data_IF_558022663495
#
_entry.id   IF_558022663495
#
_cell.length_a   1.000
_cell.length_b   1.000
_cell.length_c   1.000
_cell.angle_alpha   90.00
_cell.angle_beta   90.00
_cell.angle_gamma   90.00
#
_symmetry.space_group_name_H-M   'P 1'
#
loop_
_entity.id
_entity.type
_entity.pdbx_description
1 polymer ?
#
# COMPACT_ATOMS: atom_id res chain seq x y z
N UNK A 1 -27.12 3.73 0.19
CA UNK A 1 -25.82 2.65 -0.10
C UNK A 1 -25.85 3.11 -1.59
N UNK A 2 -26.98 3.46 -2.20
CA UNK A 2 -26.12 3.66 -3.46
C UNK A 2 -26.19 4.78 -3.75
N UNK A 3 -26.81 6.01 -3.25
CA UNK A 3 -26.00 7.18 -2.88
C UNK A 3 -25.04 7.77 -2.82
N UNK A 4 -24.19 6.84 -1.48
CA UNK A 4 -22.88 6.91 -0.75
C UNK A 4 -21.75 6.58 -2.05
N UNK A 5 -21.93 5.80 -2.82
CA UNK A 5 -21.65 5.13 -4.20
C UNK A 5 -21.23 6.12 -5.56
N UNK A 6 -22.92 6.63 -5.66
CA UNK A 6 -22.79 7.64 -6.59
C UNK A 6 -21.73 8.99 -6.14
N UNK A 7 -21.94 9.71 -4.78
CA UNK A 7 -21.19 10.92 -4.12
C UNK A 7 -19.46 9.98 -4.03
N UNK A 8 -19.22 9.01 -4.11
CA UNK A 8 -17.60 8.66 -4.11
C UNK A 8 -17.29 8.64 -5.72
N UNK A 9 -18.00 8.70 -6.57
CA UNK A 9 -18.17 8.78 -8.19
C UNK A 9 -18.08 9.78 -8.34
N UNK A 10 -18.56 10.84 -7.94
CA UNK A 10 -18.78 12.16 -8.38
C UNK A 10 -17.46 12.78 -7.95
N UNK A 11 -16.88 13.65 -9.58
CA UNK A 11 -15.55 14.10 -9.29
C UNK A 11 -15.60 15.94 -9.08
N UNK A 12 -17.34 16.62 -8.62
CA UNK A 12 -17.17 17.47 -8.02
C UNK A 12 -17.33 17.62 -6.59
N UNK A 13 -17.69 16.43 -6.09
CA UNK A 13 -18.32 16.16 -4.78
C UNK A 13 -16.48 15.78 -4.44
N UNK A 14 -15.56 14.60 -4.78
CA UNK A 14 -14.39 14.59 -4.33
C UNK A 14 -13.81 15.65 -4.75
N UNK A 15 -13.39 16.86 -5.30
CA UNK A 15 -12.68 18.06 -5.24
C UNK A 15 -13.40 18.49 -4.11
N UNK A 16 -14.40 18.95 -4.49
CA UNK A 16 -14.82 19.91 -2.49
C UNK A 16 -14.59 19.03 -1.56
N UNK A 17 -14.36 17.83 -1.18
CA UNK A 17 -13.62 16.89 -0.24
C UNK A 17 -12.21 17.34 0.11
N UNK A 18 -11.55 17.76 -1.08
CA UNK A 18 -10.28 17.82 -1.37
C UNK A 18 -9.20 16.77 -1.71
N UNK A 19 -10.19 15.99 -2.21
CA UNK A 19 -9.34 14.43 -2.87
C UNK A 19 -9.66 14.36 -4.64
N UNK A 20 -8.82 13.58 -5.60
CA UNK A 20 -9.01 12.84 -6.42
C UNK A 20 -9.73 11.91 -6.63
N UNK A 21 -10.11 11.39 -7.61
CA UNK A 21 -10.89 9.81 -8.17
C UNK A 21 -9.82 8.67 -7.33
N UNK A 22 -8.34 9.18 -7.61
CA UNK A 22 -7.65 8.25 -7.16
C UNK A 22 -6.89 7.93 -6.01
N UNK A 23 -7.36 9.07 -4.90
CA UNK A 23 -6.91 9.57 -3.92
C UNK A 23 -8.35 9.31 -2.90
N UNK A 24 -9.45 9.61 -3.18
CA UNK A 24 -10.67 9.27 -2.41
C UNK A 24 -10.82 8.25 -1.71
N UNK A 25 -10.19 7.41 -1.51
CA UNK A 25 -9.89 6.36 -1.03
C UNK A 25 -9.26 6.59 0.57
N UNK A 26 -8.39 7.63 0.24
CA UNK A 26 -7.30 7.75 1.31
C UNK A 26 -8.12 8.44 2.66
N UNK A 27 -9.57 9.14 2.37
CA UNK A 27 -10.50 9.53 3.18
C UNK A 27 -10.72 8.61 4.87
N UNK A 28 -10.81 7.44 3.98
CA UNK A 28 -11.42 6.51 4.91
C UNK A 28 -10.26 5.79 5.88
N UNK A 29 -10.42 6.18 7.01
CA UNK A 29 -9.75 5.50 8.38
C UNK A 29 -10.59 4.01 8.66
N UNK A 30 -9.86 2.91 8.06
CA UNK A 30 -10.86 1.33 8.86
C UNK A 30 -10.87 1.35 10.26
N UNK A 31 -12.21 1.73 10.67
CA UNK A 31 -13.18 1.22 12.22
C UNK A 31 -14.29 0.94 12.42
N UNK A 32 -14.45 0.71 13.84
CA UNK A 32 -15.98 0.26 13.96
C UNK A 32 -16.40 1.82 13.92
N UNK A 33 -17.76 2.34 13.46
CA UNK A 33 -18.19 3.45 13.45
C UNK A 33 -19.71 3.19 14.06
N UNK A 34 -20.12 3.73 14.90
CA UNK A 34 -21.43 4.05 15.88
C UNK A 34 -21.89 5.25 14.97
N UNK A 35 -23.26 4.64 13.91
CA UNK A 35 -24.23 5.63 13.41
C UNK A 35 -25.83 5.32 13.31
N UNK A 36 -26.07 6.65 13.77
CA UNK A 36 -27.62 6.57 13.33
C UNK A 36 -28.13 6.12 12.11
N UNK A 37 -29.14 4.96 12.52
CA UNK A 37 -29.95 4.61 10.80
C UNK A 37 -30.30 5.62 9.97
N UNK A 38 -30.62 6.46 10.53
CA UNK A 38 -31.44 7.91 9.52
C UNK A 38 -30.36 8.60 9.00
N UNK A 39 -28.94 8.12 9.49
CA UNK A 39 -28.47 9.37 8.92
C UNK A 39 -27.81 9.57 7.58
N UNK A 40 -27.83 10.84 7.49
CA UNK A 40 -27.56 11.18 5.83
C UNK A 40 -26.39 10.97 5.30
N UNK A 41 -26.89 11.09 3.56
CA UNK A 41 -25.44 10.98 3.53
C UNK A 41 -24.17 12.34 3.47
N UNK A 42 -24.70 13.15 3.74
CA UNK A 42 -24.11 14.16 3.84
C UNK A 42 -22.98 13.91 4.91
N UNK A 43 -23.99 13.78 6.18
CA UNK A 43 -23.75 13.68 7.74
C UNK A 43 -22.49 12.07 7.86
N UNK A 44 -22.77 11.43 6.85
CA UNK A 44 -22.11 10.20 7.07
C UNK A 44 -20.24 10.97 6.47
N UNK A 45 -20.53 11.43 5.11
CA UNK A 45 -19.15 11.90 4.43
C UNK A 45 -18.08 12.85 5.71
N UNK A 46 -19.34 14.03 5.96
CA UNK A 46 -18.69 15.06 7.28
C UNK A 46 -18.16 13.89 8.59
N UNK A 47 -18.80 12.91 9.00
CA UNK A 47 -18.35 12.05 10.04
C UNK A 47 -16.78 11.59 9.64
N UNK A 48 -16.82 10.58 8.31
CA UNK A 48 -15.68 10.19 7.89
C UNK A 48 -14.33 11.51 8.11
N UNK A 49 -14.46 12.85 7.37
CA UNK A 49 -13.64 13.74 7.62
C UNK A 49 -13.36 14.02 8.86
N UNK A 50 -14.25 13.84 9.76
CA UNK A 50 -13.73 14.43 11.54
C UNK A 50 -12.71 12.69 11.94
N UNK A 51 -13.39 11.67 11.24
CA UNK A 51 -12.48 10.32 11.78
C UNK A 51 -10.85 10.84 11.68
N UNK A 52 -10.98 10.85 9.78
CA UNK A 52 -10.06 11.28 9.21
C UNK A 52 -8.90 12.28 9.83
N UNK A 53 -9.17 13.39 10.32
CA UNK A 53 -8.50 14.41 10.95
C UNK A 53 -7.83 14.08 12.24
N UNK A 54 -8.74 13.34 13.29
CA UNK A 54 -8.18 12.88 14.49
C UNK A 54 -7.67 11.58 14.31
N UNK A 55 -7.28 11.19 13.01
CA UNK A 55 -6.57 10.22 12.93
C UNK A 55 -5.14 10.61 12.66
N UNK A 56 -5.23 11.75 11.33
CA UNK A 56 -4.34 12.52 11.07
C UNK A 56 -3.97 13.61 12.44
N UNK A 57 -3.80 13.09 13.28
CA UNK A 57 -3.22 14.33 13.92
C UNK A 57 -1.98 14.91 13.72
N UNK A 58 -1.47 16.07 14.93
CA UNK A 58 -0.39 16.76 14.60
C UNK A 58 0.73 15.90 14.46
N UNK A 59 0.81 14.52 15.48
CA UNK A 59 2.07 13.89 15.36
C UNK A 59 2.39 13.06 14.47
N UNK A 60 1.17 12.20 13.42
CA UNK A 60 0.86 11.76 12.26
C UNK A 60 1.76 12.30 11.22
N UNK A 61 1.12 13.64 11.17
CA UNK A 61 1.54 14.83 10.59
C UNK A 61 3.07 15.14 10.88
N UNK A 62 3.71 14.84 11.73
CA UNK A 62 4.90 15.05 11.84
C UNK A 62 5.88 13.95 11.23
N UNK A 63 5.27 13.18 11.30
CA UNK A 63 5.88 11.75 11.33
C UNK A 63 6.17 11.99 9.67
N UNK A 64 5.09 11.92 8.91
CA UNK A 64 4.50 11.96 7.75
C UNK A 64 5.78 12.80 6.66
N UNK A 65 6.22 14.17 7.43
CA UNK A 65 6.59 15.42 6.92
C UNK A 65 8.20 14.81 6.87
N UNK A 66 8.16 14.27 8.24
CA UNK A 66 10.19 13.85 8.36
C UNK A 66 10.14 12.81 7.64
N UNK A 67 9.29 12.39 6.91
CA UNK A 67 9.52 11.17 5.56
C UNK A 67 9.16 11.51 4.38
N UNK A 68 9.43 12.66 4.13
CA UNK A 68 9.02 13.60 2.81
C UNK A 68 7.61 12.87 2.03
N UNK A 69 6.68 12.47 2.91
CA UNK A 69 5.40 12.11 2.50
C UNK A 69 4.42 13.03 2.96
N UNK A 70 3.22 13.35 2.22
CA UNK A 70 1.82 13.46 2.38
C UNK A 70 1.20 12.45 3.33
N UNK A 71 -0.22 13.05 4.22
CA UNK A 71 -1.04 11.52 3.93
C UNK A 71 -1.32 10.58 3.08
N UNK A 72 -1.63 11.06 1.77
CA UNK A 72 -2.00 10.15 0.52
C UNK A 72 -1.12 9.44 -0.04
N UNK A 73 0.33 9.93 0.21
CA UNK A 73 1.51 9.15 -0.29
C UNK A 73 1.80 8.27 0.82
N UNK A 74 1.95 8.09 1.96
CA UNK A 74 1.92 7.05 2.99
C UNK A 74 0.53 6.38 2.98
N UNK A 75 -0.71 6.48 3.01
CA UNK A 75 -1.64 5.88 2.33
C UNK A 75 -1.60 5.21 1.67
N UNK A 76 -0.97 5.73 -0.05
CA UNK A 76 -0.50 4.67 -0.97
C UNK A 76 0.39 3.68 -0.68
N UNK A 77 1.49 3.85 0.09
CA UNK A 77 2.22 3.37 0.70
C UNK A 77 2.14 1.99 1.29
N UNK A 78 1.16 2.29 2.47
CA UNK A 78 0.87 1.33 3.03
C UNK A 78 -0.15 0.70 2.99
N UNK A 79 -0.73 0.66 1.36
CA UNK A 79 -1.59 -0.24 1.00
C UNK A 79 -0.56 -1.07 0.17
N UNK A 80 -0.05 -0.68 -0.31
CA UNK A 80 1.23 -1.88 -1.00
C UNK A 80 1.87 -2.52 -0.22
N UNK A 81 2.29 -1.80 1.03
CA UNK A 81 3.12 -2.89 2.25
C UNK A 81 1.88 -3.72 2.75
N UNK A 82 0.55 -3.49 2.99
CA UNK A 82 -0.33 -4.50 3.28
C UNK A 82 -0.84 -5.82 2.32
N UNK A 83 -0.58 -5.43 1.04
CA UNK A 83 -0.65 -6.31 0.41
C UNK A 83 0.60 -7.59 0.31
N UNK A 84 1.74 -7.43 0.36
CA UNK A 84 2.46 -7.42 0.52
C UNK A 84 3.03 -8.67 1.47
N UNK A 85 2.96 -8.49 3.01
CA UNK A 85 2.80 -9.17 4.06
C UNK A 85 1.51 -8.64 5.06
N UNK A 86 1.00 -10.38 5.65
CA UNK A 86 -0.13 -9.97 6.58
C UNK A 86 0.75 -10.22 7.96
N UNK A 87 1.99 -10.55 8.20
CA UNK A 87 2.73 -10.38 9.55
C UNK A 87 2.84 -8.66 9.70
N UNK A 88 2.13 -8.43 10.84
CA UNK A 88 2.72 -6.93 11.54
C UNK A 88 3.86 -6.90 11.38
N UNK A 89 4.77 -7.81 12.33
CA UNK A 89 5.97 -7.11 12.74
C UNK A 89 7.09 -7.16 11.17
N UNK A 90 6.75 -7.50 10.43
CA UNK A 90 7.07 -7.56 9.26
C UNK A 90 6.66 -6.20 8.46
N UNK A 91 5.67 -5.74 8.12
CA UNK A 91 5.17 -4.44 7.89
C UNK A 91 6.66 -2.80 7.89
N UNK A 92 6.85 -2.80 8.62
CA UNK A 92 7.74 -1.81 9.05
C UNK A 92 8.90 -1.88 8.31
N UNK A 93 9.47 -3.16 8.29
CA UNK A 93 10.70 -3.68 7.54
C UNK A 93 10.05 -3.49 5.78
N UNK A 94 9.07 -4.13 5.82
CA UNK A 94 9.17 -3.62 4.17
C UNK A 94 8.55 -2.56 3.47
N UNK A 95 8.07 -1.77 5.13
CA UNK A 95 7.81 -0.34 4.37
C UNK A 95 9.47 0.28 3.97
N UNK A 96 10.66 0.42 4.88
CA UNK A 96 11.50 1.06 5.19
C UNK A 96 12.31 0.29 3.95
N UNK A 97 11.95 -1.22 3.20
CA UNK A 97 12.57 -1.13 1.69
C UNK A 97 11.93 -0.61 0.74
N UNK A 98 10.79 -0.29 0.36
CA UNK A 98 10.00 0.77 -0.10
C UNK A 98 10.34 2.13 -0.21
N UNK A 99 10.81 2.55 0.93
CA UNK A 99 11.35 3.94 0.96
C UNK A 99 12.77 3.99 0.55
N UNK A 100 13.65 2.81 0.73
CA UNK A 100 14.80 3.11 0.28
C UNK A 100 14.45 2.77 -1.64
N UNK A 101 13.83 2.13 -1.91
CA UNK A 101 13.76 2.25 -3.34
C UNK A 101 13.39 3.69 -4.04
N UNK A 102 12.20 4.53 -3.26
CA UNK A 102 12.00 5.55 -3.87
C UNK A 102 12.98 6.44 -3.43
N UNK A 103 13.93 6.48 -2.38
CA UNK A 103 15.44 7.34 -2.17
C UNK A 103 16.06 7.55 -3.45
N UNK A 104 16.21 5.99 -3.56
CA UNK A 104 17.43 5.77 -5.07
C UNK A 104 16.65 5.64 -6.47
N UNK A 105 15.67 5.89 -6.50
CA UNK A 105 14.79 6.54 -8.09
C UNK A 105 14.38 5.04 -8.45
N UNK A 106 14.47 3.58 -7.57
CA UNK A 106 14.54 2.60 -8.04
C UNK A 106 12.96 2.48 -8.25
N UNK A 107 12.41 1.65 -9.31
CA UNK A 107 10.79 0.80 -9.68
C UNK A 107 10.22 -0.11 -8.17
N UNK A 108 9.37 0.92 -7.47
CA UNK A 108 9.04 -0.46 -6.33
C UNK A 108 8.86 -2.16 -7.46
N UNK A 109 8.19 -2.11 -7.73
CA UNK A 109 8.34 -3.61 -8.39
C UNK A 109 7.26 -4.52 -7.65
N UNK A 110 6.31 -4.00 -6.99
CA UNK A 110 5.32 -4.73 -5.99
C UNK A 110 4.17 -5.25 -7.06
N UNK A 111 4.23 -6.82 -7.06
CA UNK A 111 3.27 -7.87 -7.55
C UNK A 111 1.93 -7.12 -7.06
N UNK A 112 1.35 -7.21 -6.23
CA UNK A 112 -0.10 -6.50 -5.63
C UNK A 112 -0.32 -5.41 -7.07
N UNK A 113 0.42 -4.19 -6.91
CA UNK A 113 0.06 -2.92 -7.86
C UNK A 113 0.02 -3.56 -9.23
N UNK A 114 0.14 -4.73 -9.89
CA UNK A 114 0.12 -5.23 -11.21
C UNK A 114 -1.53 -5.96 -11.07
N UNK A 115 -1.80 -7.02 -10.47
CA UNK A 115 -2.98 -7.05 -10.37
C UNK A 115 -3.56 -5.99 -9.75
N UNK A 116 -3.61 -5.24 -9.74
CA UNK A 116 -4.83 -3.58 -9.38
C UNK A 116 -4.35 -3.00 -10.70
N UNK A 117 -3.70 -3.00 -11.30
CA UNK A 117 -3.31 -2.78 -12.47
C UNK A 117 -4.44 -3.25 -13.67
N UNK A 118 -4.25 -4.63 -13.37
CA UNK A 118 -5.26 -5.38 -14.52
C UNK A 118 -6.61 -5.55 -13.95
N UNK A 119 -6.86 -5.46 -12.83
CA UNK A 119 -8.18 -5.45 -12.06
C UNK A 119 -8.40 -6.80 -11.53
N UNK A 120 -7.84 -7.97 -12.11
CA UNK A 120 -7.43 -9.20 -11.62
C UNK A 120 -6.77 -9.93 -10.58
N UNK A 121 -7.49 -9.67 -9.15
CA UNK A 121 -7.61 -10.40 -7.61
C UNK A 121 -7.25 -11.54 -7.57
N UNK A 122 -7.47 -12.50 -8.49
CA UNK A 122 -7.66 -13.71 -8.79
C UNK A 122 -6.33 -14.37 -8.84
N UNK A 123 -5.19 -13.55 -9.50
CA UNK A 123 -4.16 -14.09 -9.73
C UNK A 123 -3.19 -14.47 -8.56
N UNK A 124 -2.87 -15.76 -9.16
CA UNK A 124 -1.95 -16.66 -7.92
C UNK A 124 -0.65 -16.39 -8.79
N UNK A 125 -0.07 -16.12 -9.50
CA UNK A 125 1.01 -15.53 -10.18
C UNK A 125 1.02 -14.67 -11.39
N UNK A 126 2.06 -13.75 -10.82
CA UNK A 126 2.64 -12.71 -12.12
C UNK A 126 3.50 -13.30 -12.43
N UNK A 127 3.03 -12.91 -14.40
CA UNK A 127 3.94 -13.75 -15.37
C UNK A 127 4.47 -12.28 -15.87
N UNK A 128 5.50 -12.43 -17.00
CA UNK A 128 6.62 -11.04 -17.69
C UNK A 128 5.50 -10.27 -18.70
N UNK A 129 3.89 -11.04 -19.15
CA UNK A 129 3.16 -10.56 -19.54
C UNK A 129 2.50 -9.49 -18.96
N UNK A 130 2.02 -10.13 -17.82
CA UNK A 130 1.68 -9.05 -16.87
C UNK A 130 2.45 -7.73 -16.15
N UNK A 131 3.56 -8.14 -16.23
CA UNK A 131 4.53 -7.02 -16.09
C UNK A 131 4.14 -5.61 -17.23
N UNK A 132 4.22 -5.92 -18.71
CA UNK A 132 3.93 -5.20 -19.75
C UNK A 132 2.97 -3.88 -19.43
N UNK A 133 1.87 -4.11 -18.73
CA UNK A 133 0.74 -3.53 -18.45
C UNK A 133 1.22 -1.97 -18.73
N UNK A 134 -0.09 -1.65 -19.55
CA UNK A 134 0.03 0.18 -19.27
C UNK A 134 -0.48 0.50 -18.81
N UNK A 135 -0.48 0.90 -17.06
CA UNK A 135 -0.95 1.83 -16.56
C UNK A 135 0.17 2.42 -15.68
N UNK A 136 -0.84 3.20 -14.98
CA UNK A 136 0.32 4.17 -14.03
C UNK A 136 0.76 3.28 -12.47
N UNK A 137 -0.60 2.43 -12.35
CA UNK A 137 0.23 1.92 -11.27
C UNK A 137 0.85 0.39 -11.85
N UNK A 138 1.37 0.48 -12.52
CA UNK A 138 2.75 -0.20 -12.93
C UNK A 138 4.08 -0.14 -12.22
N UNK A 139 3.94 -0.64 -10.82
CA UNK A 139 5.39 -0.10 -10.79
C UNK A 139 6.50 -0.67 -10.81
N UNK A 140 6.39 -1.72 -12.05
CA UNK A 140 7.59 -1.99 -12.35
C UNK A 140 8.29 -1.39 -13.86
N UNK A 141 7.65 -0.41 -14.43
CA UNK A 141 7.90 0.66 -15.45
C UNK A 141 7.54 1.95 -15.00
N UNK A 142 6.84 2.46 -13.89
CA UNK A 142 7.48 3.40 -13.57
C UNK A 142 7.63 3.81 -12.34
N UNK A 143 8.47 4.56 -12.10
CA UNK A 143 9.35 4.88 -11.17
C UNK A 143 8.26 5.74 -9.85
N UNK A 144 8.52 5.95 -8.45
CA UNK A 144 8.05 6.48 -7.54
C UNK A 144 6.69 5.71 -6.98
N UNK A 145 6.24 6.31 -6.06
CA UNK A 145 4.24 5.66 -5.61
C UNK A 145 3.19 5.99 -7.25
N UNK A 146 2.66 4.88 -6.95
CA UNK A 146 1.49 4.87 -7.78
C UNK A 146 0.59 5.88 -7.79
N UNK A 147 -0.45 6.67 -8.39
CA UNK A 147 -0.96 7.64 -8.22
C UNK A 147 -2.01 8.09 -6.88
N UNK A 148 -2.18 6.30 -6.51
CA UNK A 148 -3.10 6.22 -5.16
C UNK A 148 -3.05 5.05 -4.84
N UNK A 149 -3.65 4.84 -3.57
CA UNK A 149 -3.84 3.71 -2.97
C UNK A 149 -4.34 2.37 -3.86
N UNK A 150 -4.05 1.20 -3.99
CA UNK A 150 -4.36 0.34 -4.19
C UNK A 150 -5.25 -0.69 -3.47
N UNK A 151 -5.46 -0.30 -2.05
CA UNK A 151 -6.64 -0.32 -1.60
C UNK A 151 -7.15 0.36 0.12
N UNK A 152 -7.58 0.38 0.77
CA UNK A 152 -7.65 1.19 1.72
C UNK A 152 -7.04 0.40 2.66
N UNK A 153 -5.67 1.13 3.81
CA UNK A 153 -4.86 0.33 4.37
C UNK A 153 -5.42 0.76 5.80
N UNK A 154 -4.73 -0.39 6.61
CA UNK A 154 -5.16 -0.47 8.01
C UNK A 154 -4.69 0.65 9.07
N UNK A 155 -4.78 1.34 9.95
CA UNK A 155 -4.37 1.70 10.73
C UNK A 155 -2.93 0.97 10.70
N UNK A 156 -2.96 -0.04 11.45
CA UNK A 156 -1.08 -0.64 11.40
C UNK A 156 -0.39 -0.52 10.05
N UNK A 157 -1.35 -0.74 9.04
CA UNK A 157 -0.33 -0.29 7.49
C UNK A 157 0.23 1.52 7.54
N UNK A 158 -0.94 1.63 7.91
CA UNK A 158 -0.16 3.34 7.88
C UNK A 158 0.53 3.54 9.02
N UNK A 159 0.65 3.52 10.40
CA UNK A 159 1.53 3.51 11.69
C UNK A 159 2.53 2.67 10.75
N UNK A 160 3.19 1.93 10.20
CA UNK A 160 4.12 0.99 10.30
C UNK A 160 4.82 1.84 8.93
N UNK A 161 4.45 2.54 8.11
CA UNK A 161 5.02 3.44 7.30
C UNK A 161 5.60 4.63 7.96
N UNK A 162 4.62 5.60 8.64
CA UNK A 162 5.09 6.05 9.47
C UNK A 162 6.49 6.07 10.47
N UNK A 163 6.74 4.80 10.83
CA UNK A 163 7.08 4.22 12.01
C UNK A 163 8.22 3.18 11.22
N UNK A 164 8.80 3.00 9.73
CA UNK A 164 9.45 2.15 9.43
C UNK A 164 10.74 1.94 9.88
N UNK A 165 11.20 0.99 9.55
CA UNK A 165 12.47 0.10 10.27
C UNK A 165 13.34 0.62 9.40
N UNK A 166 14.22 1.33 9.75
CA UNK A 166 15.21 1.91 9.01
C UNK A 166 16.64 0.56 9.24
N UNK A 167 16.66 0.81 7.68
CA UNK A 167 17.98 -0.52 7.26
C UNK A 167 18.29 -0.33 5.75
N UNK A 168 19.03 -0.51 4.96
CA UNK A 168 19.76 -1.13 3.90
C UNK A 168 19.12 -1.83 3.12
N UNK A 169 17.86 -2.40 3.26
CA UNK A 169 17.40 -3.51 2.23
C UNK A 169 16.63 -2.95 1.45
N UNK A 170 16.83 -3.40 -0.27
CA UNK A 170 16.43 -3.09 -1.42
C UNK A 170 15.95 -4.38 -1.99
N UNK A 171 16.18 -5.58 -1.61
CA UNK A 171 15.70 -6.49 -1.99
C UNK A 171 14.58 -7.45 -1.39
N UNK A 172 14.03 -8.17 -1.69
CA UNK A 172 12.97 -9.12 -0.70
C UNK A 172 12.73 -9.95 -1.43
N UNK A 173 12.22 -11.91 -1.25
CA UNK A 173 11.59 -12.29 -1.60
C UNK A 173 11.17 -13.59 -0.67
N UNK A 174 10.27 -14.07 -1.14
CA UNK A 174 9.89 -15.62 0.39
C UNK A 174 10.47 -16.48 0.32
N UNK A 175 10.57 -16.61 2.28
CA UNK A 175 11.39 -17.41 2.44
C UNK A 175 11.26 -19.03 2.12
N UNK A 176 12.40 -19.72 2.40
CA UNK A 176 12.45 -21.00 1.94
C UNK A 176 11.39 -22.03 3.02
N UNK A 177 11.34 -21.62 4.20
CA UNK A 177 10.44 -22.38 4.82
C UNK A 177 9.06 -22.25 4.73
N UNK A 178 7.98 -21.33 4.14
CA UNK A 178 7.21 -21.00 3.23
C UNK A 178 6.32 -20.69 5.08
N UNK A 179 6.66 -19.62 5.84
CA UNK A 179 6.47 -18.95 7.01
C UNK A 179 5.29 -18.10 6.55
N UNK A 180 5.61 -17.43 5.31
CA UNK A 180 4.87 -16.12 4.66
C UNK A 180 5.34 -15.05 5.07
N UNK A 181 6.65 -15.15 5.37
CA UNK A 181 7.69 -13.87 5.71
C UNK A 181 8.64 -13.97 4.60
N UNK A 182 9.57 -12.70 4.89
CA UNK A 182 10.05 -12.80 3.76
C UNK A 182 11.95 -12.71 3.65
N UNK A 183 13.28 -12.69 2.99
CA UNK A 183 14.34 -13.10 3.27
C UNK A 183 14.60 -11.45 2.82
N UNK A 184 15.17 -10.58 3.31
CA UNK A 184 15.90 -9.07 2.25
C UNK A 184 17.04 -9.25 2.64
N UNK A 185 17.51 -8.38 1.47
CA UNK A 185 18.92 -7.92 0.93
C UNK A 185 19.06 -6.58 0.61
N UNK A 186 20.28 -6.26 0.98
CA UNK A 186 20.81 -5.06 0.47
C UNK A 186 21.41 -4.68 -0.94
N UNK A 187 21.90 -6.01 -1.45
CA UNK A 187 22.41 -6.13 -2.64
C UNK A 187 21.60 -7.23 -3.68
N UNK A 188 22.29 -7.33 -5.06
CA UNK A 188 21.33 -8.01 -5.71
C UNK A 188 22.17 -10.01 -5.52
N UNK A 189 23.24 -9.69 -5.42
CA UNK A 189 23.60 -11.27 -5.42
C UNK A 189 23.62 -12.05 -3.80
N UNK A 190 22.82 -11.18 -2.86
CA UNK A 190 22.44 -11.80 -1.73
C UNK A 190 21.03 -12.07 -1.59
N UNK A 191 20.12 -11.38 -2.58
CA UNK A 191 18.78 -11.74 -2.81
C UNK A 191 18.71 -12.89 -4.04
N UNK A 192 19.57 -13.34 -4.88
CA UNK A 192 19.84 -14.13 -5.69
C UNK A 192 20.16 -15.71 -4.78
N UNK A 193 20.49 -15.54 -3.71
CA UNK A 193 21.49 -16.48 -2.91
C UNK A 193 19.83 -16.67 -2.03
N UNK A 194 19.56 -15.69 -1.31
CA UNK A 194 17.98 -16.13 -0.79
C UNK A 194 16.81 -16.90 -1.54
N UNK A 195 16.36 -16.17 -2.88
CA UNK A 195 16.06 -16.42 -4.01
C UNK A 195 16.18 -18.18 -4.45
N UNK A 196 17.18 -18.62 -4.56
CA UNK A 196 17.86 -19.56 -4.92
C UNK A 196 17.27 -20.86 -3.30
N UNK A 197 17.33 -20.74 -2.04
CA UNK A 197 16.68 -21.12 -1.42
C UNK A 197 15.39 -21.68 -1.26
N UNK A 198 14.76 -20.53 -1.85
CA UNK A 198 12.88 -20.40 -1.75
C UNK A 198 13.07 -21.10 -3.02
N UNK A 199 13.52 -21.71 -3.50
CA UNK A 199 13.15 -22.29 -5.32
C UNK A 199 13.75 -23.64 -5.15
N UNK A 200 14.58 -24.03 -4.36
CA UNK A 200 15.20 -25.30 -3.97
C UNK A 200 14.15 -25.52 -3.02
N UNK A 201 13.45 -25.47 -1.93
CA UNK A 201 12.54 -25.85 -0.95
C UNK A 201 11.00 -25.94 -2.30
N UNK A 202 10.70 -25.08 -2.76
CA UNK A 202 9.55 -25.11 -3.58
C UNK A 202 9.31 -26.11 -4.78
N UNK A 203 11.00 -26.90 -5.25
CA UNK A 203 10.79 -27.80 -5.92
C UNK A 203 10.95 -29.47 -5.04
N UNK A 204 11.30 -28.81 -4.02
CA UNK A 204 11.69 -30.67 -2.94
C UNK A 204 9.87 -30.72 -2.59
N UNK A 205 9.11 -29.53 -2.63
CA UNK A 205 7.66 -29.65 -1.91
C UNK A 205 6.97 -30.66 -3.07
N UNK A 206 7.24 -30.50 -4.59
CA UNK A 206 6.38 -31.04 -5.64
C UNK A 206 6.58 -33.06 -5.63
#
# INVERSE_FOLDING_TARGET
>A
SAEIARQLFDSAFQTEMGYTPVTMPCLFIPETYQVYWDMSVDDFFKRMQTEHKRFWNDERLAQATAIGMTPEEVCTLASIVEEETNNNEEKPIVAGLYINRLHQDMPLQADPTIKFALQDFGLRRITNEHLKVNSPYNTYINTGLPPGPIRIPSKKGIDSVLNYTKHNYIYMCAKEDFSGTHNFASNYADHMANARKYWKALNERK
#
